data_IF_465309200453
#
_entry.id   IF_465309200453
#
_cell.length_a   1.000
_cell.length_b   1.000
_cell.length_c   1.000
_cell.angle_alpha   90.00
_cell.angle_beta   90.00
_cell.angle_gamma   90.00
#
_symmetry.space_group_name_H-M   'P 1'
#
loop_
_entity.id
_entity.type
_entity.pdbx_description
1 polymer ?
#
# COMPACT_ATOMS: atom_id res chain seq x y z
N UNK A 1 -4.65 28.09 -7.68
CA UNK A 1 -3.84 26.97 -6.98
C UNK A 1 -2.30 26.93 -7.07
N UNK A 2 -1.58 26.89 -6.68
CA UNK A 2 -0.03 27.21 -6.44
C UNK A 2 0.24 26.08 -7.27
N UNK A 3 1.16 26.44 -8.49
CA UNK A 3 1.56 25.22 -9.51
C UNK A 3 3.30 25.58 -9.14
N UNK A 4 3.38 23.97 -8.90
CA UNK A 4 5.40 24.06 -8.22
C UNK A 4 5.51 23.08 -9.73
N UNK A 5 6.84 23.14 -9.74
CA UNK A 5 7.45 22.55 -10.78
C UNK A 5 7.14 20.93 -10.78
N UNK A 6 6.79 20.29 -12.00
CA UNK A 6 6.27 18.92 -11.51
C UNK A 6 4.48 18.88 -11.30
N UNK A 7 4.06 19.52 -10.65
CA UNK A 7 2.69 19.54 -10.76
C UNK A 7 1.47 19.91 -11.65
N UNK A 8 2.37 20.60 -12.87
CA UNK A 8 1.15 20.20 -13.74
C UNK A 8 1.33 18.97 -14.12
N UNK A 9 1.98 17.91 -13.97
CA UNK A 9 1.93 16.48 -14.36
C UNK A 9 0.79 15.89 -13.15
N UNK A 10 1.08 16.57 -11.92
CA UNK A 10 0.66 15.72 -10.96
C UNK A 10 -0.99 16.36 -10.38
N UNK A 11 -1.88 15.68 -10.65
CA UNK A 11 -3.07 16.26 -10.79
C UNK A 11 -3.55 15.73 -9.33
N UNK A 12 -3.59 16.98 -8.26
CA UNK A 12 -4.02 16.58 -7.11
C UNK A 12 -5.23 15.99 -6.77
N UNK A 13 -6.37 16.34 -7.53
CA UNK A 13 -7.90 15.37 -7.24
C UNK A 13 -7.50 14.27 -7.42
N UNK A 14 -7.35 13.50 -8.91
CA UNK A 14 -7.44 12.09 -9.15
C UNK A 14 -5.92 11.41 -8.33
N UNK A 15 -5.24 11.81 -8.03
CA UNK A 15 -4.26 11.69 -6.77
C UNK A 15 -4.46 11.07 -5.37
N UNK A 16 -5.70 12.59 -4.90
CA UNK A 16 -6.23 12.03 -4.19
C UNK A 16 -7.36 10.71 -3.86
N UNK A 17 -8.23 10.46 -5.28
CA UNK A 17 -9.19 9.75 -5.29
C UNK A 17 -8.81 8.42 -4.92
N UNK A 18 -7.25 8.07 -5.84
CA UNK A 18 -7.31 6.96 -5.90
C UNK A 18 -6.42 6.80 -4.26
N UNK A 19 -6.08 7.37 -3.73
CA UNK A 19 -5.64 7.11 -2.32
C UNK A 19 -6.72 6.78 -1.64
N UNK A 20 -7.94 7.91 -1.72
CA UNK A 20 -9.59 6.78 -0.89
C UNK A 20 -9.65 5.92 -1.48
N UNK A 21 -9.15 5.20 -3.15
CA UNK A 21 -9.87 4.50 -3.56
C UNK A 21 -9.10 3.03 -2.44
N UNK A 22 -7.51 3.33 -2.38
CA UNK A 22 -6.86 2.39 -1.79
C UNK A 22 -7.20 2.12 -0.25
N UNK A 23 -7.38 3.12 0.34
CA UNK A 23 -8.37 2.79 1.64
C UNK A 23 -9.59 2.38 1.65
N UNK A 24 -10.53 2.61 0.54
CA UNK A 24 -11.53 1.64 0.85
C UNK A 24 -11.19 0.19 0.43
N UNK A 25 -10.34 -0.36 -0.38
CA UNK A 25 -10.31 -1.65 -1.10
C UNK A 25 -9.56 -2.09 0.15
N UNK A 26 -9.07 -1.64 0.97
CA UNK A 26 -8.26 -2.43 1.64
C UNK A 26 -9.23 -2.66 3.46
N UNK A 27 -10.66 -1.83 3.59
CA UNK A 27 -11.25 -2.41 4.47
C UNK A 27 -11.70 -3.48 4.95
N UNK A 28 -12.30 -3.70 3.80
CA UNK A 28 -12.21 -5.50 3.92
C UNK A 28 -11.77 -6.49 4.42
N UNK A 29 -10.34 -6.41 3.88
CA UNK A 29 -9.17 -7.19 4.13
C UNK A 29 -8.88 -6.50 5.46
N UNK A 30 -8.83 -5.56 6.29
CA UNK A 30 -8.86 -5.26 7.40
C UNK A 30 -9.93 -5.81 8.37
N UNK A 31 -10.97 -5.70 7.94
CA UNK A 31 -12.54 -6.02 8.77
C UNK A 31 -11.85 -7.48 9.22
N UNK A 32 -12.16 -8.01 8.13
CA UNK A 32 -11.73 -9.73 8.34
C UNK A 32 -10.43 -10.03 9.32
N UNK A 33 -9.41 -9.15 8.94
CA UNK A 33 -8.37 -9.93 9.86
C UNK A 33 -8.78 -9.09 11.28
N UNK A 34 -9.04 -8.29 11.48
CA UNK A 34 -9.65 -7.47 13.08
C UNK A 34 -9.94 -8.52 13.31
N UNK A 35 -11.46 -9.06 12.74
CA UNK A 35 -12.26 -10.15 13.65
C UNK A 35 -11.29 -11.54 13.86
N UNK A 36 -10.27 -11.98 12.64
CA UNK A 36 -9.86 -13.17 13.16
C UNK A 36 -8.87 -13.62 13.92
N UNK A 37 -7.98 -12.30 13.80
CA UNK A 37 -6.55 -12.71 14.10
C UNK A 37 -5.79 -11.55 15.20
N UNK A 38 -6.49 -10.63 15.06
CA UNK A 38 -6.16 -8.89 15.90
C UNK A 38 -4.63 -8.86 15.62
N UNK A 39 -3.67 -9.34 15.33
CA UNK A 39 -2.38 -8.90 15.39
C UNK A 39 -2.10 -7.46 13.86
N UNK A 40 -3.19 -7.50 13.28
CA UNK A 40 -3.44 -6.25 12.36
C UNK A 40 -4.59 -6.17 11.62
N UNK A 41 -5.27 -5.31 11.30
CA UNK A 41 -6.85 -5.48 11.08
C UNK A 41 -6.97 -3.74 10.55
N UNK A 42 -8.69 -3.50 11.18
CA UNK A 42 -9.04 -2.24 10.39
C UNK A 42 -7.86 -0.45 10.48
N UNK A 43 -7.13 -0.74 10.94
CA UNK A 43 -6.10 0.41 11.56
C UNK A 43 -4.82 0.16 10.50
N UNK A 44 -4.14 -1.28 10.25
CA UNK A 44 -3.23 -1.60 9.87
C UNK A 44 -2.96 -1.14 8.32
N UNK A 45 -4.42 -2.01 7.85
CA UNK A 45 -4.75 -2.51 6.77
C UNK A 45 -4.84 -1.30 5.23
N UNK A 46 -5.79 -0.37 5.90
CA UNK A 46 -5.93 0.87 4.98
C UNK A 46 -4.84 1.38 4.96
N UNK A 47 -3.83 1.43 5.91
CA UNK A 47 -2.46 2.80 6.24
C UNK A 47 -1.69 2.06 5.74
N UNK A 48 -1.37 0.88 5.25
CA UNK A 48 -0.48 -0.03 4.49
C UNK A 48 -0.95 0.26 2.73
N UNK A 49 -2.16 0.50 2.57
CA UNK A 49 -2.52 0.55 1.56
C UNK A 49 -2.64 2.00 0.80
N UNK A 50 -2.91 2.88 1.43
CA UNK A 50 -2.54 4.68 0.94
C UNK A 50 -1.07 4.92 1.36
N UNK A 51 -0.12 4.43 1.95
CA UNK A 51 1.47 4.42 2.24
C UNK A 51 1.74 3.90 0.63
N UNK A 52 1.45 2.54 0.67
CA UNK A 52 1.95 1.78 -0.88
C UNK A 52 1.52 2.86 -2.42
N UNK A 53 0.12 3.25 -2.21
CA UNK A 53 -0.54 4.12 -3.03
C UNK A 53 0.53 5.57 -3.55
N UNK A 54 0.36 6.38 -2.30
CA UNK A 54 1.37 7.11 -2.10
C UNK A 54 2.67 7.56 -2.38
N UNK A 55 3.43 6.38 -1.93
CA UNK A 55 5.51 6.26 -2.36
C UNK A 55 4.93 5.74 -4.08
N UNK A 56 4.10 5.35 -4.62
CA UNK A 56 3.94 5.05 -5.78
C UNK A 56 4.02 6.40 -6.87
N UNK A 57 2.73 7.07 -6.20
CA UNK A 57 2.53 8.46 -6.95
C UNK A 57 3.58 9.32 -6.85
N UNK A 58 4.19 9.33 -5.36
CA UNK A 58 5.44 10.38 -5.70
C UNK A 58 6.53 9.73 -6.36
N UNK A 59 6.56 8.49 -6.51
CA UNK A 59 8.12 7.95 -7.49
C UNK A 59 7.53 8.24 -8.53
N UNK A 60 5.81 8.45 -8.90
CA UNK A 60 5.97 8.61 -10.89
C UNK A 60 6.02 10.01 -10.62
N UNK A 61 5.46 11.13 -9.64
CA UNK A 61 6.45 12.28 -9.85
C UNK A 61 7.54 12.84 -10.06
N UNK A 62 8.02 12.55 -9.54
CA UNK A 62 9.64 12.61 -9.70
C UNK A 62 10.56 11.58 -10.41
N UNK A 63 10.17 10.42 -10.88
CA UNK A 63 10.97 9.63 -11.56
C UNK A 63 10.51 9.85 -13.77
N UNK A 64 9.51 10.22 -13.62
CA UNK A 64 9.09 11.34 -14.83
C UNK A 64 9.52 10.13 -16.21
N UNK A 65 8.93 9.00 -15.72
CA UNK A 65 9.08 7.92 -16.74
C UNK A 65 10.42 6.99 -16.69
N UNK A 66 11.51 6.97 -15.56
CA UNK A 66 12.63 6.92 -15.51
C UNK A 66 12.32 5.34 -14.60
N UNK A 67 12.36 4.10 -15.64
CA UNK A 67 11.82 2.86 -15.17
C UNK A 67 12.54 2.73 -14.23
N UNK A 68 13.91 2.80 -13.49
CA UNK A 68 15.00 2.56 -12.65
C UNK A 68 14.28 3.12 -11.50
N UNK A 69 13.93 4.22 -11.72
CA UNK A 69 13.48 4.83 -10.23
C UNK A 69 12.11 3.75 -9.63
N UNK A 70 11.19 3.81 -10.78
CA UNK A 70 10.24 3.20 -10.09
C UNK A 70 10.32 1.59 -9.72
N UNK A 71 11.57 0.92 -10.52
CA UNK A 71 11.47 -0.70 -10.00
C UNK A 71 12.24 -0.36 -8.65
N UNK A 72 13.00 0.54 -8.14
CA UNK A 72 13.56 0.68 -6.96
C UNK A 72 12.66 1.03 -5.70
N UNK A 73 11.89 1.82 -6.49
CA UNK A 73 10.52 2.29 -5.18
C UNK A 73 9.55 0.55 -5.04
N UNK A 74 9.32 0.13 -5.86
CA UNK A 74 8.51 -1.52 -5.82
C UNK A 74 9.30 -1.96 -5.09
N UNK A 75 10.74 -2.77 -5.52
CA UNK A 75 11.63 -3.05 -4.86
C UNK A 75 11.69 -3.08 -2.84
N UNK A 76 11.55 -1.49 -3.08
CA UNK A 76 11.89 -1.04 -1.53
C UNK A 76 10.39 -1.25 -0.80
N UNK A 77 8.90 -0.84 -1.66
CA UNK A 77 7.65 -1.42 -1.20
C UNK A 77 7.15 -3.04 -0.52
N UNK A 78 7.90 -3.90 -2.04
CA UNK A 78 8.20 -5.17 -1.68
C UNK A 78 8.77 -5.59 -0.42
N UNK A 79 9.41 -5.01 0.40
CA UNK A 79 10.06 -5.41 1.19
C UNK A 79 10.29 -4.99 2.63
N UNK A 80 9.41 -3.71 2.38
CA UNK A 80 9.41 -3.03 3.73
C UNK A 80 7.68 -3.61 4.33
N UNK A 81 6.65 -3.97 2.87
CA UNK A 81 5.32 -5.10 3.54
C UNK A 81 5.81 -5.90 4.16
N UNK A 82 7.15 -6.65 3.17
CA UNK A 82 7.19 -7.49 4.08
C UNK A 82 7.51 -7.96 5.56
N UNK A 83 8.39 -6.53 5.53
CA UNK A 83 8.88 -6.22 6.82
C UNK A 83 7.93 -6.01 7.89
N UNK A 84 6.53 -5.73 7.68
CA UNK A 84 5.37 -5.47 8.45
C UNK A 84 4.64 -6.85 8.32
N UNK A 85 4.34 -7.57 7.53
CA UNK A 85 3.76 -8.60 7.47
C UNK A 85 4.23 -9.46 8.51
N UNK A 86 5.98 -9.71 8.09
CA UNK A 86 6.58 -10.25 9.46
C UNK A 86 6.95 -9.90 10.73
N UNK A 87 6.31 -9.17 10.83
CA UNK A 87 6.25 -8.55 12.59
C UNK A 87 5.04 -8.59 12.52
N UNK A 88 3.76 -8.61 11.92
CA UNK A 88 2.55 -9.46 12.11
C UNK A 88 2.42 -11.05 12.33
N UNK A 89 3.68 -11.74 12.43
CA UNK A 89 3.70 -13.22 13.01
C UNK A 89 3.73 -13.38 14.37
N UNK A 90 3.10 -13.85 14.73
CA UNK A 90 2.91 -14.30 16.49
C UNK A 90 3.15 -15.80 16.55
N UNK A 91 4.35 -16.32 17.76
CA UNK A 91 4.39 -16.83 17.94
C UNK A 91 3.97 -17.61 19.22
N UNK A 92 3.33 -18.33 19.80
CA UNK A 92 2.74 -18.60 21.07
C UNK A 92 3.28 -20.56 20.72
N UNK A 93 4.28 -20.29 21.81
CA UNK A 93 4.68 -22.10 22.26
C UNK A 93 5.09 -22.27 21.02
N UNK A 94 4.47 -23.81 20.67
CA UNK A 94 4.52 -24.31 19.12
C UNK A 94 3.40 -24.10 18.13
N UNK A 95 2.44 -22.90 18.61
CA UNK A 95 1.86 -22.55 17.27
C UNK A 95 2.55 -21.21 16.79
N UNK A 96 2.03 -21.22 15.84
CA UNK A 96 2.20 -19.52 15.05
C UNK A 96 1.11 -18.60 14.19
N UNK A 97 0.97 -17.55 14.90
CA UNK A 97 -0.16 -16.73 14.44
C UNK A 97 0.13 -16.15 13.71
N UNK A 98 -0.93 -15.50 13.26
CA UNK A 98 -0.38 -14.33 11.88
C UNK A 98 0.13 -14.21 10.48
N UNK A 99 0.06 -15.90 10.32
CA UNK A 99 0.71 -16.31 8.73
C UNK A 99 -0.72 -15.42 7.92
N UNK A 100 -1.86 -15.42 8.03
CA UNK A 100 -2.32 -15.33 6.83
C UNK A 100 -2.76 -13.34 7.13
N UNK A 101 -2.57 -13.21 8.19
CA UNK A 101 -2.84 -11.90 8.34
C UNK A 101 -1.41 -11.13 7.48
N UNK A 102 -0.12 -11.55 7.53
CA UNK A 102 0.66 -11.31 6.83
C UNK A 102 1.09 -11.39 5.27
N UNK A 103 0.67 -12.19 4.96
CA UNK A 103 0.02 -12.74 4.09
C UNK A 103 -0.66 -11.82 2.91
N UNK A 104 -1.82 -11.52 3.72
CA UNK A 104 -3.13 -10.32 3.63
C UNK A 104 -2.49 -8.92 3.52
N UNK A 105 -1.43 -8.79 4.58
CA UNK A 105 -0.69 -7.22 4.52
C UNK A 105 0.00 -7.25 2.91
N UNK A 106 0.92 -8.34 2.47
CA UNK A 106 1.63 -8.38 0.90
C UNK A 106 0.44 -8.11 0.02
N UNK A 107 -1.23 -8.35 0.23
CA UNK A 107 -1.45 -8.15 -0.79
C UNK A 107 -2.18 -7.06 -0.93
N UNK A 108 -2.37 -6.29 0.43
CA UNK A 108 -2.73 -4.83 0.52
C UNK A 108 -1.79 -4.04 -0.26
N UNK A 109 -0.22 -4.06 0.31
CA UNK A 109 0.63 -3.73 -0.46
C UNK A 109 0.35 -3.41 -1.69
N UNK A 110 0.52 -4.99 -2.68
CA UNK A 110 -0.19 -4.70 -3.95
C UNK A 110 -1.11 -3.62 -4.35
N UNK A 111 -2.27 -4.17 -3.83
CA UNK A 111 -3.58 -3.59 -4.17
C UNK A 111 -3.20 -1.95 -4.02
N UNK A 112 -2.37 -1.04 -2.93
CA UNK A 112 -1.76 -0.05 -3.08
C UNK A 112 -1.29 0.56 -4.28
N UNK A 113 -0.13 -0.42 -4.82
CA UNK A 113 0.72 -0.19 -5.96
C UNK A 113 0.22 0.04 -6.91
N UNK A 114 -0.96 -1.18 -7.27
CA UNK A 114 -2.09 -0.96 -8.37
C UNK A 114 -2.77 0.05 -8.88
N UNK A 115 -3.44 0.44 -7.19
CA UNK A 115 -4.16 1.75 -7.93
C UNK A 115 -3.20 2.63 -8.06
N UNK A 116 -2.34 3.36 -7.03
CA UNK A 116 -0.77 3.86 -7.08
C UNK A 116 -0.61 4.17 -9.40
N UNK A 117 -0.31 2.87 -9.44
CA UNK A 117 0.17 2.98 -10.53
C UNK A 117 -0.84 3.32 -11.59
N UNK A 118 -1.94 3.72 -11.84
CA UNK A 118 -3.04 3.89 -12.36
C UNK A 118 -4.20 2.64 -12.63
N UNK A 119 -3.90 1.43 -12.11
CA UNK A 119 -4.84 0.43 -12.84
C UNK A 119 -6.20 0.34 -12.89
N UNK A 120 -7.36 1.66 -12.13
CA UNK A 120 -8.47 1.49 -11.91
C UNK A 120 -8.59 2.75 -13.64
N UNK A 121 -7.71 3.36 -13.95
CA UNK A 121 -7.60 4.77 -15.24
C UNK A 121 -7.80 3.67 -16.17
N UNK A 122 -7.27 2.67 -16.44
CA UNK A 122 -7.68 1.69 -17.30
C UNK A 122 -6.95 1.64 -18.17
#
# INVERSE_FOLDING_TARGET
MIELPGMQAFDILPHFVALIIAFLLALPIGWNREREDRSAGLRTFPLVAVASCGFVQAAESFALGEGEVMTGVLEGLITGVGFIGGGAILKHGTSVLGTATAASLWVTGAIGVAVGLGALDG
#
